data_IF_877634761767
#
_entry.id   IF_877634761767
#
_cell.length_a   1.000
_cell.length_b   1.000
_cell.length_c   1.000
_cell.angle_alpha   90.00
_cell.angle_beta   90.00
_cell.angle_gamma   90.00
#
_symmetry.space_group_name_H-M   'P 1'
#
loop_
_entity.id
_entity.type
_entity.pdbx_description
1 polymer ?
#
# COMPACT_ATOMS: atom_id res chain seq x y z
N UNK A 1 40.81 -40.81 -16.53
CA UNK A 1 41.12 -39.89 -15.61
C UNK A 1 39.78 -39.17 -14.76
N UNK A 2 39.49 -39.14 -13.36
CA UNK A 2 38.77 -38.56 -13.10
C UNK A 2 39.30 -36.98 -12.57
N UNK A 3 38.64 -36.30 -12.38
CA UNK A 3 37.81 -35.21 -11.30
C UNK A 3 36.19 -34.63 -11.23
N UNK A 4 36.47 -34.28 -9.79
CA UNK A 4 35.03 -33.98 -9.66
C UNK A 4 35.47 -32.38 -8.92
N UNK A 5 34.44 -31.41 -8.22
CA UNK A 5 34.41 -30.30 -7.28
C UNK A 5 35.06 -28.94 -8.36
N UNK A 6 33.82 -28.21 -7.77
CA UNK A 6 32.94 -27.93 -6.56
C UNK A 6 33.11 -26.59 -6.60
N UNK A 7 31.94 -25.99 -5.71
CA UNK A 7 30.82 -24.88 -5.54
C UNK A 7 31.69 -23.59 -5.51
N UNK A 8 31.26 -22.54 -5.59
CA UNK A 8 31.03 -21.16 -4.34
C UNK A 8 32.25 -19.76 -5.10
N UNK A 9 31.45 -19.15 -5.57
CA UNK A 9 31.53 -17.60 -4.43
C UNK A 9 33.00 -16.86 -5.00
N UNK A 10 32.41 -15.66 -5.78
CA UNK A 10 32.80 -13.97 -5.09
C UNK A 10 32.00 -13.28 -5.86
N UNK A 11 30.88 -12.44 -5.28
CA UNK A 11 30.86 -11.28 -4.46
C UNK A 11 31.56 -10.45 -4.51
N UNK A 12 31.52 -9.26 -4.93
CA UNK A 12 31.48 -7.75 -4.58
C UNK A 12 32.57 -6.73 -5.29
N UNK A 13 32.03 -5.92 -6.45
CA UNK A 13 32.42 -5.13 -6.16
C UNK A 13 31.47 -3.63 -5.70
N UNK A 14 30.97 -3.64 -5.20
CA UNK A 14 30.36 -2.34 -4.48
C UNK A 14 31.30 -1.16 -4.46
N UNK A 15 31.12 -0.12 -5.21
CA UNK A 15 31.55 1.30 -5.07
C UNK A 15 30.75 1.85 -6.57
N UNK A 16 29.72 1.91 -6.26
CA UNK A 16 30.36 3.95 -6.39
C UNK A 16 28.71 4.91 -5.55
N UNK A 17 29.42 5.40 -4.77
CA UNK A 17 27.97 6.09 -3.86
C UNK A 17 27.51 7.13 -4.66
N UNK A 18 26.16 7.08 -4.79
CA UNK A 18 25.47 8.30 -5.33
C UNK A 18 24.32 8.23 -4.39
N UNK A 19 23.78 9.14 -3.92
CA UNK A 19 23.00 9.62 -3.23
C UNK A 19 21.54 9.45 -4.27
N UNK A 20 20.74 8.79 -4.14
CA UNK A 20 19.62 8.48 -5.30
C UNK A 20 18.30 8.94 -4.65
N UNK A 21 17.42 10.12 -4.52
CA UNK A 21 16.07 10.41 -3.87
C UNK A 21 14.89 9.81 -4.13
N UNK A 22 15.48 7.93 -4.99
CA UNK A 22 14.46 7.23 -5.08
C UNK A 22 14.29 5.78 -4.97
N UNK A 23 14.20 6.10 -3.70
CA UNK A 23 13.61 4.70 -2.60
C UNK A 23 12.32 4.94 -2.90
N UNK A 24 11.51 5.24 -3.66
CA UNK A 24 10.09 5.31 -4.71
C UNK A 24 10.06 3.88 -3.68
N UNK A 25 9.09 3.88 -2.58
CA UNK A 25 8.57 2.14 -2.52
C UNK A 25 8.07 1.57 -3.90
N UNK A 26 9.17 0.25 -4.04
CA UNK A 26 8.62 0.01 -5.27
C UNK A 26 6.95 -0.91 -4.77
N UNK A 27 6.13 -0.40 -5.99
CA UNK A 27 4.83 -0.50 -5.26
C UNK A 27 5.11 -2.07 -5.65
N UNK A 28 4.15 -2.89 -4.61
CA UNK A 28 4.34 -4.61 -4.40
C UNK A 28 3.93 -5.09 -5.41
N UNK A 29 3.30 -4.56 -6.67
CA UNK A 29 2.67 -5.18 -7.96
C UNK A 29 2.44 -4.05 -8.74
N UNK A 30 3.10 -4.47 -10.52
CA UNK A 30 2.59 -3.93 -11.38
C UNK A 30 1.44 -4.04 -11.83
N UNK A 31 0.80 -2.81 -12.89
CA UNK A 31 -0.48 -2.60 -13.17
C UNK A 31 -0.84 -3.91 -14.11
N UNK A 32 0.00 -4.53 -14.82
CA UNK A 32 -0.50 -5.84 -15.52
C UNK A 32 -0.14 -7.00 -14.46
N UNK A 33 0.24 -6.75 -13.15
CA UNK A 33 0.05 -8.06 -12.48
C UNK A 33 -1.30 -8.23 -11.78
N UNK A 34 -2.13 -7.15 -11.63
CA UNK A 34 -3.50 -7.54 -10.83
C UNK A 34 -4.35 -7.00 -11.96
N UNK A 35 -5.68 -7.83 -11.94
CA UNK A 35 -6.61 -8.16 -12.89
C UNK A 35 -7.41 -6.86 -12.80
N UNK A 36 -8.88 -6.28 -13.92
CA UNK A 36 -9.39 -5.16 -13.58
C UNK A 36 -10.35 -4.89 -12.51
N UNK A 37 -9.81 -5.84 -11.45
CA UNK A 37 -10.74 -6.17 -10.18
C UNK A 37 -9.70 -5.35 -9.06
N UNK A 38 -8.78 -5.19 -9.41
CA UNK A 38 -7.35 -5.21 -8.13
C UNK A 38 -6.44 -6.61 -7.50
N UNK A 39 -7.01 -7.76 -8.31
CA UNK A 39 -7.13 -8.57 -7.25
C UNK A 39 -6.07 -9.74 -7.89
N UNK A 40 -5.27 -10.53 -7.33
CA UNK A 40 -4.04 -11.40 -7.69
C UNK A 40 -4.85 -12.92 -7.74
N UNK A 41 -4.35 -13.64 -8.60
CA UNK A 41 -5.41 -15.25 -8.29
C UNK A 41 -4.63 -15.70 -7.05
N UNK A 42 -3.46 -15.59 -7.08
CA UNK A 42 -2.55 -16.03 -5.75
C UNK A 42 -2.66 -15.92 -4.18
N UNK A 43 -3.69 -14.40 -4.22
CA UNK A 43 -3.61 -13.85 -2.68
C UNK A 43 -5.17 -13.43 -2.61
N UNK A 44 -6.30 -14.09 -3.36
CA UNK A 44 -7.98 -14.23 -3.19
C UNK A 44 -7.16 -13.95 -1.53
N UNK A 45 -8.51 -12.63 -1.28
CA UNK A 45 -8.12 -12.10 -0.01
C UNK A 45 -9.24 -13.66 1.14
N UNK A 46 -8.02 -14.19 1.64
CA UNK A 46 -8.83 -15.60 2.54
C UNK A 46 -10.04 -15.49 3.17
N UNK A 47 -11.10 -15.68 2.37
CA UNK A 47 -12.72 -16.09 2.65
C UNK A 47 -13.89 -15.02 3.51
N UNK A 48 -12.74 -13.70 3.63
CA UNK A 48 -13.47 -12.55 3.95
C UNK A 48 -13.25 -11.50 3.38
N UNK A 49 -14.29 -11.09 2.58
CA UNK A 49 -14.50 -9.48 1.81
C UNK A 49 -14.04 -8.38 2.96
N UNK A 50 -13.13 -7.42 2.30
CA UNK A 50 -12.38 -6.22 2.93
C UNK A 50 -13.95 -5.46 3.21
N UNK A 51 -14.99 -6.04 4.14
CA UNK A 51 -16.03 -5.14 4.26
C UNK A 51 -16.11 -3.77 5.20
N UNK A 52 -15.87 -2.59 4.87
CA UNK A 52 -15.82 -1.61 5.71
C UNK A 52 -16.41 -2.00 7.16
N UNK A 53 -15.15 -1.75 8.29
CA UNK A 53 -15.77 -1.99 9.86
C UNK A 53 -16.93 -0.71 9.96
N UNK A 54 -17.92 -1.70 10.45
CA UNK A 54 -19.16 -0.85 11.51
C UNK A 54 -19.14 0.75 12.14
N UNK A 55 -19.53 1.63 11.52
CA UNK A 55 -19.20 3.32 12.13
C UNK A 55 -19.75 3.38 13.08
N UNK A 56 -18.54 3.42 14.24
CA UNK A 56 -18.47 3.58 15.82
C UNK A 56 -19.50 5.09 15.98
N UNK A 57 -20.73 5.07 16.67
CA UNK A 57 -21.29 6.07 16.94
C UNK A 57 -21.20 7.45 17.26
N UNK A 58 -19.34 7.26 17.69
CA UNK A 58 -18.81 8.69 18.28
C UNK A 58 -18.32 9.15 17.47
N UNK A 59 -18.22 8.39 15.96
CA UNK A 59 -17.61 8.77 14.69
C UNK A 59 -18.58 9.28 14.21
N UNK A 60 -19.55 9.02 13.89
CA UNK A 60 -21.15 9.76 12.98
C UNK A 60 -21.16 10.74 13.96
N UNK A 61 -20.63 11.03 15.18
CA UNK A 61 -21.60 12.46 15.81
C UNK A 61 -20.34 13.32 15.61
N UNK A 62 -18.95 12.97 15.33
CA UNK A 62 -17.86 14.26 14.86
C UNK A 62 -18.28 14.44 13.53
N UNK A 63 -18.53 13.58 12.27
CA UNK A 63 -19.16 14.07 11.14
C UNK A 63 -20.42 14.64 11.49
N UNK A 64 -21.47 14.71 11.94
CA UNK A 64 -22.79 15.19 12.15
C UNK A 64 -22.22 16.45 12.63
N UNK A 65 -21.32 16.73 13.49
CA UNK A 65 -20.96 18.46 14.21
C UNK A 65 -20.22 19.08 13.44
N UNK A 66 -19.06 18.37 12.71
CA UNK A 66 -18.86 18.89 11.35
C UNK A 66 -19.75 19.58 10.44
N UNK A 67 -20.65 18.90 9.51
CA UNK A 67 -21.67 19.60 9.00
C UNK A 67 -22.18 20.51 9.16
N UNK A 68 -23.08 20.86 10.45
CA UNK A 68 -24.14 21.30 11.30
C UNK A 68 -23.13 22.92 11.82
N UNK A 69 -21.66 22.75 11.97
CA UNK A 69 -20.58 23.60 12.26
C UNK A 69 -20.65 24.73 11.17
N UNK A 70 -20.57 23.45 9.98
CA UNK A 70 -19.87 24.09 8.30
C UNK A 70 -21.70 25.13 7.87
N UNK A 71 -22.40 23.88 7.69
CA UNK A 71 -23.84 24.51 7.57
C UNK A 71 -23.81 26.09 8.03
N UNK A 72 -24.21 25.77 9.80
CA UNK A 72 -24.55 27.21 10.39
C UNK A 72 -23.32 28.63 10.06
N UNK A 73 -22.10 28.13 9.82
CA UNK A 73 -21.38 29.19 9.12
C UNK A 73 -21.62 29.75 8.35
N UNK A 74 -21.69 29.01 6.94
CA UNK A 74 -22.52 29.71 5.82
C UNK A 74 -23.96 30.22 5.80
N UNK A 75 -24.50 30.13 7.02
CA UNK A 75 -25.98 30.43 7.23
C UNK A 75 -25.90 32.36 7.86
N UNK A 76 -24.81 32.12 8.29
CA UNK A 76 -24.52 33.56 9.13
C UNK A 76 -23.68 34.01 8.73
N UNK A 77 -22.43 33.67 7.65
CA UNK A 77 -21.74 34.48 7.35
C UNK A 77 -22.21 35.30 5.35
N UNK A 78 -23.37 34.04 5.06
CA UNK A 78 -23.58 35.59 3.86
C UNK A 78 -24.93 36.52 4.82
#
# INVERSE_FOLDING_TARGET
MSRSDGGRGHASSAAEEGDDPGEETEWRFGIDDVGPDGIVEETSPADEPIEPESIEPLHAVFVALGIVLTVGLLATAL
#
